data_IF_223823017569
#
_entry.id   IF_223823017569
#
_cell.length_a   1.000
_cell.length_b   1.000
_cell.length_c   1.000
_cell.angle_alpha   90.00
_cell.angle_beta   90.00
_cell.angle_gamma   90.00
#
_symmetry.space_group_name_H-M   'P 1'
#
loop_
_entity.id
_entity.type
_entity.pdbx_description
1 polymer ?
#
# COMPACT_ATOMS: atom_id res chain seq x y z
N UNK A 1 5.93 -18.64 -8.65
CA UNK A 1 5.62 -17.60 -7.92
C UNK A 1 4.24 -17.33 -8.02
N UNK A 2 3.22 -17.22 -6.85
CA UNK A 2 1.91 -17.19 -6.77
C UNK A 2 1.69 -15.55 -7.01
N UNK A 3 0.76 -14.90 -7.85
CA UNK A 3 0.31 -13.58 -8.09
C UNK A 3 -0.46 -12.31 -6.64
N UNK A 4 -0.59 -11.24 -6.75
CA UNK A 4 -1.71 -10.59 -6.00
C UNK A 4 -2.29 -9.09 -6.50
N UNK A 5 -2.88 -8.91 -6.83
CA UNK A 5 -3.49 -7.62 -6.91
C UNK A 5 -3.54 -6.60 -5.98
N UNK A 6 -3.04 -5.59 -5.52
CA UNK A 6 -2.66 -4.80 -4.69
C UNK A 6 -2.79 -3.03 -5.17
N UNK A 7 -3.46 -2.45 -4.65
CA UNK A 7 -3.48 -0.50 -4.40
C UNK A 7 -2.70 -0.87 -3.68
N UNK A 8 -2.71 1.06 -3.40
CA UNK A 8 -2.17 1.46 -2.41
C UNK A 8 -3.46 2.15 -1.26
N UNK A 9 -3.10 2.42 0.01
CA UNK A 9 -4.19 3.16 0.61
C UNK A 9 -4.10 4.34 0.09
N UNK A 10 -5.43 5.10 0.43
CA UNK A 10 -5.18 6.25 0.06
C UNK A 10 -4.54 7.29 0.36
N UNK A 11 -3.99 8.31 -0.34
CA UNK A 11 -2.58 9.40 0.13
C UNK A 11 -1.81 8.63 0.69
N UNK A 12 -1.22 7.69 0.33
CA UNK A 12 0.18 6.16 0.19
C UNK A 12 0.40 6.16 -1.04
N UNK A 13 1.80 6.22 -1.31
CA UNK A 13 2.43 5.57 -2.18
C UNK A 13 3.19 4.47 -1.92
N UNK A 14 3.34 3.23 -2.85
CA UNK A 14 4.29 2.16 -2.08
C UNK A 14 5.23 1.80 -3.26
N UNK A 15 6.51 2.18 -3.01
CA UNK A 15 7.76 2.08 -4.07
C UNK A 15 6.88 0.13 -4.27
N UNK A 16 7.46 -0.30 -5.89
CA UNK A 16 7.47 -1.46 -6.14
C UNK A 16 9.05 -2.33 -5.61
N UNK A 17 8.91 -3.23 -5.57
CA UNK A 17 10.29 -4.36 -5.11
C UNK A 17 10.93 -4.85 -5.97
N UNK A 18 10.57 -4.63 -7.02
CA UNK A 18 11.67 -5.02 -8.88
C UNK A 18 11.91 -3.45 -9.14
N UNK A 19 11.40 -2.67 -8.96
CA UNK A 19 11.75 -1.26 -9.42
C UNK A 19 11.54 0.31 -8.01
N UNK A 20 12.50 0.29 -7.20
CA UNK A 20 11.81 1.21 -6.84
C UNK A 20 11.50 2.65 -6.78
N UNK A 21 11.78 3.18 -8.44
CA UNK A 21 11.18 4.48 -8.87
C UNK A 21 10.05 3.66 -9.80
N UNK A 22 9.44 3.23 -9.51
CA UNK A 22 7.61 2.94 -9.87
C UNK A 22 7.12 2.63 -8.12
N UNK A 23 5.58 3.19 -8.32
CA UNK A 23 5.15 3.30 -7.28
C UNK A 23 4.02 2.79 -7.58
N UNK A 24 3.32 1.96 -6.56
CA UNK A 24 1.68 1.37 -6.58
C UNK A 24 0.88 2.77 -5.73
N UNK A 25 -0.30 3.20 -6.22
CA UNK A 25 -0.89 4.17 -6.14
C UNK A 25 -2.28 3.60 -5.41
N UNK A 26 -2.96 4.35 -5.06
CA UNK A 26 -4.37 4.10 -4.92
C UNK A 26 -5.71 4.37 -5.34
N UNK A 27 -5.07 4.53 -7.42
CA UNK A 27 -6.04 4.92 -8.40
C UNK A 27 -6.26 3.37 -9.26
N UNK A 28 -5.08 2.54 -9.27
CA UNK A 28 -5.21 1.44 -10.33
C UNK A 28 -5.37 0.04 -8.86
N UNK A 29 -5.33 -1.06 -9.50
CA UNK A 29 -5.44 -2.09 -8.87
C UNK A 29 -3.93 -2.87 -9.47
N UNK A 30 -2.74 -3.34 -8.75
CA UNK A 30 -1.53 -3.65 -9.86
C UNK A 30 -1.21 -4.97 -9.25
N UNK A 31 -0.89 -5.64 -10.30
CA UNK A 31 -0.72 -7.64 -10.24
C UNK A 31 0.73 -7.30 -9.92
N UNK A 32 0.77 -7.67 -8.59
CA UNK A 32 3.09 -8.12 -8.29
C UNK A 32 3.04 -9.41 -7.87
N UNK A 33 4.28 -9.82 -7.64
CA UNK A 33 4.41 -10.93 -7.41
C UNK A 33 4.05 -10.96 -5.70
N UNK A 34 3.59 -12.22 -5.30
CA UNK A 34 3.69 -12.63 -3.70
C UNK A 34 4.88 -12.60 -2.97
N UNK A 35 5.35 -11.77 -2.78
CA UNK A 35 6.55 -11.63 -1.80
C UNK A 35 6.41 -10.86 -0.30
N UNK A 36 7.41 -11.55 0.59
CA UNK A 36 7.15 -11.19 1.67
C UNK A 36 7.10 -9.36 1.57
N UNK A 37 7.67 -8.76 0.71
CA UNK A 37 7.96 -7.33 0.56
C UNK A 37 6.12 -7.10 0.57
N UNK A 38 5.58 -7.49 -0.48
CA UNK A 38 3.94 -6.89 -0.45
C UNK A 38 3.19 -7.35 0.26
N UNK A 39 3.58 -9.01 0.97
CA UNK A 39 2.44 -9.09 2.37
C UNK A 39 3.28 -8.27 3.77
N UNK A 40 4.23 -7.94 4.04
CA UNK A 40 4.13 -6.96 5.05
C UNK A 40 3.36 -5.58 4.88
N UNK A 41 3.63 -4.55 3.44
CA UNK A 41 2.93 -3.44 3.29
C UNK A 41 1.20 -3.63 3.43
N UNK A 42 0.93 -5.20 3.21
CA UNK A 42 -0.85 -5.48 3.11
C UNK A 42 -0.89 -5.42 4.76
N UNK A 43 -0.03 -6.26 5.45
CA UNK A 43 -0.01 -6.17 6.85
C UNK A 43 -0.19 -4.54 7.77
N UNK A 44 1.28 -3.78 7.49
CA UNK A 44 1.04 -2.47 7.66
C UNK A 44 -0.35 -1.18 7.43
N UNK A 45 -1.08 -2.11 6.47
CA UNK A 45 -2.70 -0.75 5.87
C UNK A 45 -2.00 -0.03 4.46
N UNK A 46 -0.62 -0.44 4.48
CA UNK A 46 -0.13 0.64 3.37
C UNK A 46 -1.15 0.10 2.03
N UNK A 47 -0.85 -1.51 1.77
CA UNK A 47 -1.98 -1.61 0.69
C UNK A 47 -2.67 -2.32 0.71
N UNK A 48 -3.63 -2.72 -0.15
CA UNK A 48 -5.02 -3.18 0.44
C UNK A 48 -4.32 -4.42 -1.25
N UNK A 49 -5.29 -5.78 -0.88
CA UNK A 49 -5.83 -6.56 -1.66
C UNK A 49 -6.81 -6.35 -2.23
N UNK A 50 -6.93 -6.32 -3.77
CA UNK A 50 -7.96 -5.74 -4.12
C UNK A 50 -8.84 -7.14 -5.15
N UNK A 51 -7.80 -8.51 -4.91
CA UNK A 51 -8.95 -9.86 -5.19
C UNK A 51 -9.53 -9.85 -4.07
N UNK A 52 -9.32 -9.93 -2.83
CA UNK A 52 -9.98 -10.41 -1.77
C UNK A 52 -10.95 -9.43 -1.66
N UNK A 53 -12.48 -9.71 -1.87
CA UNK A 53 -13.92 -9.23 -2.00
C UNK A 53 -13.70 -8.63 -0.92
N UNK A 54 -13.88 -6.89 -0.27
CA UNK A 54 -13.64 -6.18 0.80
C UNK A 54 -14.51 -6.54 2.00
N UNK A 55 -13.78 -7.51 2.82
CA UNK A 55 -14.51 -7.47 4.02
C UNK A 55 -13.71 -5.46 4.47
N UNK A 56 -15.14 -5.08 5.12
CA UNK A 56 -14.74 -4.02 5.56
C UNK A 56 -14.10 -3.56 6.85
N UNK A 57 -12.95 -2.95 6.19
CA UNK A 57 -12.01 -1.92 6.96
C UNK A 57 -12.64 -0.41 7.14
N UNK A 58 -13.23 -0.33 7.84
CA UNK A 58 -14.07 1.28 8.42
C UNK A 58 -12.60 1.65 9.29
N UNK A 59 -12.57 3.56 8.27
CA UNK A 59 -12.06 4.39 9.55
C UNK A 59 -10.92 4.45 10.51
N UNK A 60 -10.02 5.05 9.98
CA UNK A 60 -9.52 6.21 10.90
C UNK A 60 -8.30 6.93 9.69
N UNK A 61 -8.79 8.06 9.88
CA UNK A 61 -9.33 9.13 10.10
C UNK A 61 -8.04 9.63 10.76
N UNK A 62 -7.25 10.90 9.65
CA UNK A 62 -6.67 11.96 9.72
C UNK A 62 -5.66 11.73 11.17
N UNK A 63 -4.25 12.15 10.87
CA UNK A 63 -3.02 12.77 11.39
C UNK A 63 -2.20 13.99 10.51
N UNK A 64 -3.25 14.99 10.81
CA UNK A 64 -2.07 16.26 10.63
C UNK A 64 -1.40 15.97 11.58
N UNK A 65 0.00 16.15 11.43
CA UNK A 65 0.72 16.33 12.55
C UNK A 65 1.97 16.42 11.97
N UNK A 66 2.28 18.23 11.88
CA UNK A 66 3.77 18.70 12.39
C UNK A 66 4.61 17.76 12.98
N UNK A 67 6.04 17.61 12.90
CA UNK A 67 7.29 18.72 12.87
C UNK A 67 8.36 17.83 12.48
N UNK A 68 9.02 18.89 11.80
CA UNK A 68 10.69 19.19 12.32
C UNK A 68 11.07 19.95 11.84
N UNK A 69 10.96 21.12 12.21
CA UNK A 69 12.24 21.95 12.20
C UNK A 69 13.34 21.59 12.69
N UNK A 70 14.80 22.01 12.10
CA UNK A 70 16.29 21.41 12.64
C UNK A 70 17.08 21.67 11.61
N UNK A 71 18.28 22.59 11.74
CA UNK A 71 18.71 23.29 13.05
C UNK A 71 19.48 24.19 12.47
#
# INVERSE_FOLDING_TARGET
>A
MSKITVKAAAGVTVPREDNPRRYIDSANGVTVERSAYYLRRLADGDLIDVTAKPAAAAKGETNEGVTSGKS
#
